data_IF_243045048738
#
_entry.id   IF_243045048738
#
_cell.length_a   1.000
_cell.length_b   1.000
_cell.length_c   1.000
_cell.angle_alpha   90.00
_cell.angle_beta   90.00
_cell.angle_gamma   90.00
#
_symmetry.space_group_name_H-M   'P 1'
#
loop_
_entity.id
_entity.type
_entity.pdbx_description
1 polymer ?
#
# COMPACT_ATOMS: atom_id res chain seq x y z
N UNK A 1 14.22 4.30 10.53
CA UNK A 1 13.43 3.14 10.35
C UNK A 1 11.94 3.61 10.97
N UNK A 2 10.87 2.97 10.21
CA UNK A 2 9.73 2.99 11.19
C UNK A 2 8.68 1.43 11.26
N UNK A 3 8.01 1.59 12.04
CA UNK A 3 7.79 0.36 13.11
C UNK A 3 6.48 0.15 12.24
N UNK A 4 5.54 -0.82 12.16
CA UNK A 4 4.51 -1.85 11.71
C UNK A 4 4.23 -2.98 12.93
N UNK A 5 3.09 -2.52 13.18
CA UNK A 5 2.52 -3.44 13.87
C UNK A 5 1.22 -3.54 13.48
N UNK A 6 1.23 -5.15 13.22
CA UNK A 6 0.51 -6.13 12.92
C UNK A 6 0.05 -7.17 13.62
N UNK A 7 -1.09 -7.31 14.47
CA UNK A 7 -1.69 -8.01 15.24
C UNK A 7 -0.80 -8.02 16.60
N UNK A 8 -0.26 -8.81 17.19
CA UNK A 8 0.40 -8.23 18.58
C UNK A 8 2.26 -8.75 17.83
N UNK A 9 2.87 -8.33 16.43
CA UNK A 9 3.67 -8.62 16.03
C UNK A 9 4.33 -7.06 15.76
N UNK A 10 5.73 -6.31 16.15
CA UNK A 10 5.72 -5.13 16.03
C UNK A 10 7.52 -6.10 15.03
N UNK A 11 7.44 -5.08 13.61
CA UNK A 11 8.53 -5.36 13.33
C UNK A 11 9.07 -3.82 12.57
N UNK A 12 10.61 -3.80 12.45
CA UNK A 12 10.82 -2.66 11.79
C UNK A 12 11.31 -2.65 10.52
N UNK A 13 10.88 -1.59 9.43
CA UNK A 13 11.04 -1.18 8.05
C UNK A 13 11.76 -0.65 7.41
N UNK A 14 12.29 -0.40 5.64
CA UNK A 14 12.14 0.84 5.74
C UNK A 14 10.89 1.71 5.60
N UNK A 15 11.33 3.10 5.61
CA UNK A 15 9.94 3.71 5.79
C UNK A 15 8.58 3.87 4.48
N UNK A 16 9.71 3.64 3.35
CA UNK A 16 9.09 3.49 2.28
C UNK A 16 7.99 2.02 2.11
N UNK A 17 8.92 1.29 2.60
CA UNK A 17 8.33 0.20 2.49
C UNK A 17 6.57 -0.13 3.79
N UNK A 18 6.85 0.45 4.83
CA UNK A 18 6.01 0.47 5.76
C UNK A 18 4.51 1.61 5.51
N UNK A 19 5.03 2.77 4.30
CA UNK A 19 4.06 2.99 3.70
C UNK A 19 3.36 2.47 2.85
N UNK A 20 4.22 1.84 1.60
CA UNK A 20 3.51 1.17 1.03
C UNK A 20 2.40 -0.24 1.08
N UNK A 21 2.74 -0.29 2.57
CA UNK A 21 1.87 -1.41 3.00
C UNK A 21 0.56 -0.87 3.32
N UNK A 22 0.83 -0.19 3.98
CA UNK A 22 -0.27 1.07 4.66
C UNK A 22 -1.40 1.36 3.44
N UNK A 23 -0.53 1.71 2.54
CA UNK A 23 -1.45 2.49 0.87
C UNK A 23 -1.62 0.83 0.11
N UNK A 24 -1.31 -0.52 0.03
CA UNK A 24 -1.63 -1.49 -0.39
C UNK A 24 -2.98 -1.95 0.16
N UNK A 25 -2.85 -1.52 2.04
CA UNK A 25 -3.85 -2.33 3.42
C UNK A 25 -4.86 -1.73 2.32
N UNK A 26 -5.29 0.11 2.72
CA UNK A 26 -6.07 0.89 1.98
C UNK A 26 -6.89 0.65 0.86
N UNK A 27 -5.83 0.28 -0.40
CA UNK A 27 -6.39 -0.11 -1.50
C UNK A 27 -7.05 -1.39 -1.22
N UNK A 28 -6.80 -2.20 -0.81
CA UNK A 28 -7.57 -3.61 -0.70
C UNK A 28 -9.16 -3.39 0.27
N UNK A 29 -8.85 -2.63 0.99
CA UNK A 29 -10.19 -2.48 2.01
C UNK A 29 -10.78 -1.63 0.74
N UNK A 30 -11.09 -0.66 0.14
CA UNK A 30 -11.59 -0.50 -1.13
C UNK A 30 -12.28 -1.18 -1.49
N UNK A 31 -11.85 -2.34 -2.12
CA UNK A 31 -12.40 -3.22 -3.42
C UNK A 31 -13.06 -4.74 -2.16
N UNK A 32 -12.70 -4.65 -0.76
CA UNK A 32 -12.87 -5.78 0.08
C UNK A 32 -12.53 -6.92 -0.06
N UNK A 33 -11.54 -6.78 -0.31
CA UNK A 33 -10.03 -7.96 -1.11
C UNK A 33 -9.06 -8.21 0.02
N UNK A 34 -8.79 -9.32 -0.11
CA UNK A 34 -7.22 -9.57 0.65
C UNK A 34 -6.12 -10.26 0.35
N UNK A 35 -4.95 -10.17 0.27
CA UNK A 35 -3.65 -10.69 -0.24
C UNK A 35 -2.61 -10.58 1.10
N UNK A 36 -1.88 -11.68 0.22
CA UNK A 36 -0.68 -11.89 1.29
C UNK A 36 0.46 -12.02 0.51
N UNK A 37 1.26 -10.27 1.65
CA UNK A 37 2.88 -10.02 1.18
C UNK A 37 3.45 -10.74 2.19
N UNK A 38 5.12 -10.34 1.41
CA UNK A 38 6.48 -10.23 2.05
C UNK A 38 6.98 -9.40 2.01
N UNK A 39 7.37 -8.63 2.69
CA UNK A 39 8.33 -7.77 3.21
C UNK A 39 9.91 -7.76 4.05
N UNK A 40 10.70 -7.24 3.71
CA UNK A 40 11.69 -7.31 4.52
C UNK A 40 11.67 -6.67 5.96
N UNK A 41 12.15 -6.94 6.60
CA UNK A 41 12.17 -6.48 8.37
C UNK A 41 13.76 -6.54 8.91
N UNK A 42 14.16 -5.25 9.79
CA UNK A 42 15.04 -5.75 10.56
C UNK A 42 14.86 -6.75 11.90
N UNK A 43 15.29 -7.69 12.15
CA UNK A 43 15.04 -8.67 12.95
C UNK A 43 16.07 -8.03 14.56
N UNK A 44 15.50 -8.63 15.69
CA UNK A 44 16.28 -7.91 16.74
C UNK A 44 17.86 -8.49 16.99
N UNK A 45 18.19 -9.57 16.18
CA UNK A 45 19.88 -9.65 15.75
C UNK A 45 20.45 -8.69 14.94
N UNK A 46 19.81 -7.81 14.08
CA UNK A 46 20.16 -6.82 12.91
C UNK A 46 20.23 -7.66 11.51
N UNK A 47 19.78 -8.53 12.08
CA UNK A 47 19.89 -9.35 10.75
C UNK A 47 18.38 -8.90 9.82
N UNK A 48 18.44 -9.06 8.34
CA UNK A 48 17.47 -8.91 7.12
C UNK A 48 16.91 -9.61 7.55
N UNK A 49 15.11 -10.02 7.81
CA UNK A 49 14.47 -11.38 7.49
C UNK A 49 13.16 -10.83 6.54
N UNK A 50 12.18 -11.89 6.49
CA UNK A 50 11.43 -11.87 5.67
C UNK A 50 10.18 -12.16 6.38
N UNK A 51 8.72 -11.54 6.55
CA UNK A 51 8.00 -11.42 6.81
C UNK A 51 6.59 -11.72 5.85
N UNK A 52 6.07 -12.70 6.24
CA UNK A 52 4.50 -12.93 5.33
C UNK A 52 3.63 -12.27 6.07
N UNK A 53 2.26 -11.61 5.95
CA UNK A 53 0.98 -11.21 6.21
C UNK A 53 0.39 -11.59 5.43
N UNK A 54 -1.03 -11.44 6.09
CA UNK A 54 -2.49 -11.30 5.15
C UNK A 54 -2.80 -9.76 5.37
N UNK A 55 -3.04 -9.37 4.28
CA UNK A 55 -3.68 -7.98 4.18
C UNK A 55 -4.75 -7.69 3.88
N UNK A 56 -6.09 -7.07 4.61
CA UNK A 56 -7.45 -6.71 3.87
C UNK A 56 -8.63 -6.05 4.95
N UNK A 57 -9.41 -6.00 4.63
CA UNK A 57 -10.57 -5.14 4.99
C UNK A 57 -10.37 -5.02 6.80
N UNK A 58 -10.51 -6.72 7.09
CA UNK A 58 -10.59 -6.70 8.67
C UNK A 58 -8.72 -6.63 9.37
N UNK A 59 -7.88 -6.38 8.56
CA UNK A 59 -6.58 -6.18 8.87
C UNK A 59 -6.21 -4.97 9.87
N UNK A 60 -5.68 -4.94 10.99
CA UNK A 60 -5.24 -3.54 11.60
C UNK A 60 -3.85 -3.51 11.64
N UNK A 61 -3.64 -2.48 10.77
CA UNK A 61 -2.23 -1.92 10.84
C UNK A 61 -1.90 -0.56 11.08
N UNK A 62 -0.63 -0.77 12.62
CA UNK A 62 -0.49 0.57 12.86
C UNK A 62 0.89 0.49 12.19
N UNK A 63 1.52 1.97 11.67
CA UNK A 63 2.25 2.51 11.50
C UNK A 63 3.07 3.49 12.37
N UNK A 64 4.42 3.50 12.98
CA UNK A 64 5.09 5.03 13.03
C UNK A 64 6.26 5.04 13.06
N UNK A 65 6.84 6.44 13.64
CA UNK A 65 8.37 6.66 13.19
C UNK A 65 8.80 7.57 12.43
N UNK A 66 9.97 7.29 12.04
CA UNK A 66 10.70 8.58 11.00
C UNK A 66 11.65 7.83 10.21
N UNK A 67 11.30 7.90 8.88
CA UNK A 67 12.04 8.09 8.19
C UNK A 67 13.66 8.09 7.72
N UNK A 68 13.91 7.56 8.78
CA UNK A 68 15.88 8.19 9.26
C UNK A 68 17.09 7.85 7.54
N UNK A 69 16.31 7.37 6.30
CA UNK A 69 16.91 6.67 5.52
C UNK A 69 17.72 5.77 5.16
N UNK A 70 17.50 4.46 6.66
CA UNK A 70 18.05 3.44 6.68
C UNK A 70 17.63 2.90 5.71
N UNK A 71 18.43 1.54 5.25
CA UNK A 71 17.76 0.71 3.91
C UNK A 71 18.42 -0.33 4.31
N UNK A 72 17.13 -1.35 3.67
CA UNK A 72 17.64 -2.83 3.83
C UNK A 72 18.13 -3.58 2.58
N UNK A 73 18.23 -2.24 1.10
CA UNK A 73 19.23 -2.86 0.73
C UNK A 73 18.38 -3.28 -0.66
N UNK A 74 18.87 -3.98 -1.77
CA UNK A 74 18.09 -4.86 -2.67
C UNK A 74 16.74 -5.59 -2.17
N UNK A 75 16.79 -6.34 -1.13
CA UNK A 75 15.82 -6.60 -1.09
C UNK A 75 14.49 -6.02 -0.76
N UNK A 76 14.48 -4.84 -0.19
CA UNK A 76 13.90 -3.73 -0.25
C UNK A 76 13.44 -3.02 -1.54
N UNK A 77 14.14 -3.12 -2.47
CA UNK A 77 13.99 -2.41 -3.49
C UNK A 77 12.82 -3.32 -4.09
N UNK A 78 13.43 -4.52 -4.23
CA UNK A 78 12.60 -5.73 -4.48
C UNK A 78 10.84 -5.59 -4.02
N UNK A 79 10.97 -5.69 -3.10
CA UNK A 79 9.54 -5.13 -2.20
C UNK A 79 9.03 -4.18 -2.02
N UNK A 80 9.69 -2.83 -2.46
CA UNK A 80 8.91 -1.84 -3.07
C UNK A 80 8.21 -1.85 -4.13
N UNK A 81 8.85 -2.59 -5.61
CA UNK A 81 8.29 -2.45 -6.60
C UNK A 81 7.59 -3.20 -6.62
N UNK A 82 7.12 -4.38 -6.10
CA UNK A 82 6.34 -5.23 -6.12
C UNK A 82 4.98 -4.56 -5.35
N UNK A 83 5.17 -3.85 -4.14
CA UNK A 83 4.04 -2.88 -3.56
C UNK A 83 3.22 -2.68 -4.73
N UNK A 84 4.38 -1.35 -5.09
CA UNK A 84 3.83 -0.36 -6.48
C UNK A 84 2.86 -1.18 -7.13
N UNK A 85 3.74 -2.45 -7.76
CA UNK A 85 2.97 -2.89 -8.62
C UNK A 85 1.26 -3.43 -8.74
N UNK A 86 1.86 -3.84 -7.60
CA UNK A 86 0.24 -4.32 -6.40
C UNK A 86 -1.06 -3.10 -6.23
N UNK A 87 -0.37 -1.70 -5.92
CA UNK A 87 -1.26 -1.04 -5.98
C UNK A 87 -1.70 -0.78 -7.29
N UNK A 88 -0.85 -0.77 -7.69
CA UNK A 88 -1.23 -0.34 -10.29
C UNK A 88 -2.58 -1.31 -9.89
N UNK A 89 -2.28 -2.47 -9.80
CA UNK A 89 -2.90 -3.61 -10.00
C UNK A 89 -4.34 -3.27 -9.41
N UNK A 90 -4.23 -3.20 -8.44
CA UNK A 90 -5.54 -2.80 -7.58
C UNK A 90 -6.25 -1.36 -7.32
N UNK A 91 -5.58 -0.86 -7.99
CA UNK A 91 -6.57 0.17 -8.13
C UNK A 91 -7.31 0.69 -9.65
N UNK A 92 -9.01 0.92 -9.26
CA UNK A 92 -9.31 0.89 -9.86
C UNK A 92 -8.97 2.38 -11.37
N UNK A 93 -9.29 1.47 -12.64
CA UNK A 93 -8.69 2.33 -13.82
C UNK A 93 -9.39 3.54 -13.99
N UNK A 94 -10.82 3.27 -13.89
CA UNK A 94 -11.78 4.49 -14.25
C UNK A 94 -10.92 6.08 -13.11
N UNK A 95 -10.01 5.47 -12.41
CA UNK A 95 -9.14 6.77 -11.75
C UNK A 95 -9.05 7.78 -12.51
N UNK A 96 -8.52 7.26 -13.86
CA UNK A 96 -7.78 8.13 -14.68
C UNK A 96 -8.62 8.58 -15.78
N UNK A 97 -9.44 8.76 -16.52
CA UNK A 97 -9.78 9.51 -17.23
C UNK A 97 -9.49 10.98 -17.16
N UNK A 98 -9.74 10.11 -17.19
CA UNK A 98 -9.85 11.12 -17.72
C UNK A 98 -9.98 12.06 -17.52
N UNK A 99 -10.18 11.77 -17.35
CA UNK A 99 -10.71 12.66 -17.42
C UNK A 99 -10.48 12.85 -16.98
N UNK A 100 -10.81 13.22 -16.85
CA UNK A 100 -11.02 13.42 -16.35
C UNK A 100 -11.21 13.66 -16.33
N UNK A 101 -11.70 13.28 -16.15
CA UNK A 101 -11.87 13.92 -16.01
C UNK A 101 -12.22 14.05 -15.43
N UNK A 102 -12.56 14.08 -15.48
CA UNK A 102 -12.72 14.62 -15.39
C UNK A 102 -13.24 15.09 -14.77
N UNK A 103 -13.54 14.65 -15.20
CA UNK A 103 -14.48 15.16 -14.89
C UNK A 103 -14.75 15.67 -14.43
N UNK A 104 -15.27 14.93 -14.27
CA UNK A 104 -15.69 15.30 -14.23
C UNK A 104 -16.61 15.17 -13.94
N UNK A 105 -16.63 14.86 -13.90
CA UNK A 105 -17.48 15.16 -14.23
C UNK A 105 -17.33 14.66 -13.74
N UNK A 106 -18.06 14.85 -13.89
CA UNK A 106 -18.85 14.62 -14.12
C UNK A 106 -18.91 14.56 -13.86
N UNK A 107 -18.96 14.28 -13.83
CA UNK A 107 -19.35 14.34 -14.65
C UNK A 107 -19.46 14.56 -14.25
N UNK A 108 -19.99 14.50 -14.41
CA UNK A 108 -20.55 14.18 -14.64
C UNK A 108 -20.79 13.79 -14.60
N UNK A 109 -20.52 13.78 -14.53
CA UNK A 109 -21.16 13.69 -14.75
C UNK A 109 -21.44 14.13 -14.83
N UNK A 110 -21.94 13.56 -14.63
CA UNK A 110 -22.25 13.97 -15.49
C UNK A 110 -22.37 13.58 -15.66
N UNK A 111 -22.94 13.98 -14.94
CA UNK A 111 -22.71 13.89 -15.66
C UNK A 111 -23.17 14.17 -15.49
N UNK A 112 -23.39 13.49 -15.25
CA UNK A 112 -23.45 13.41 -16.14
C UNK A 112 -23.76 13.91 -16.81
N UNK A 113 -24.01 13.60 -16.21
CA UNK A 113 -24.36 13.63 -16.90
C UNK A 113 -24.73 13.63 -16.77
N UNK A 114 -24.21 13.47 -16.92
CA UNK A 114 -24.81 13.41 -17.87
C UNK A 114 -24.82 13.35 -17.58
N UNK A 115 -25.37 13.35 -17.62
CA UNK A 115 -25.48 13.70 -18.47
C UNK A 115 -25.21 13.73 -19.04
N UNK A 116 -25.98 13.29 -18.43
CA UNK A 116 -25.67 13.29 -18.80
C UNK A 116 -25.29 13.33 -19.05
N UNK A 117 -25.98 13.68 -19.41
CA UNK A 117 -25.80 13.69 -20.20
C UNK A 117 -25.69 14.10 -19.89
#
# INVERSE_FOLDING_TARGET
MKHIAYTDTVIDTEGRIADLVLEYAKVLARTDSADTISIPYRAESGAIEQITMLVGPASQLTSWGEDDGESLGAVADEAAEELQRLIREHTPAFVETDGGAHEAGIDDFDDVGGPAD
#
